data_IF_034806754673
#
_entry.id   IF_034806754673
#
_cell.length_a   1.000
_cell.length_b   1.000
_cell.length_c   1.000
_cell.angle_alpha   90.00
_cell.angle_beta   90.00
_cell.angle_gamma   90.00
#
_symmetry.space_group_name_H-M   'P 1'
#
loop_
_entity.id
_entity.type
_entity.pdbx_description
1 polymer ?
#
# COMPACT_ATOMS: atom_id res chain seq x y z
N UNK A 1 15.91 14.30 -7.29
CA UNK A 1 15.81 13.02 -7.81
C UNK A 1 14.64 12.25 -7.30
N UNK A 2 13.67 11.70 -8.08
CA UNK A 2 12.94 10.89 -7.74
C UNK A 2 13.06 9.53 -7.33
N UNK A 3 13.37 9.37 -6.15
CA UNK A 3 13.74 7.62 -5.14
C UNK A 3 13.25 7.09 -6.44
N UNK A 4 14.13 5.40 -6.79
CA UNK A 4 13.53 4.22 -7.36
C UNK A 4 12.64 3.97 -6.22
N UNK A 5 11.44 4.10 -5.75
CA UNK A 5 10.39 2.94 -5.19
C UNK A 5 10.42 1.81 -5.50
N UNK A 6 10.28 0.94 -4.72
CA UNK A 6 9.55 -0.52 -5.84
C UNK A 6 8.75 -1.15 -4.45
N UNK A 7 7.82 -1.60 -5.04
CA UNK A 7 6.19 -2.43 -4.52
C UNK A 7 6.52 -3.72 -4.55
N UNK A 8 6.52 -4.33 -3.16
CA UNK A 8 5.61 -6.22 -3.15
C UNK A 8 4.28 -5.81 -2.66
N UNK A 9 3.55 -6.97 -3.51
CA UNK A 9 2.49 -7.24 -3.16
C UNK A 9 1.98 -8.53 -2.99
N UNK A 10 1.23 -9.07 -2.11
CA UNK A 10 0.51 -10.02 -1.93
C UNK A 10 -0.66 -9.81 -1.05
N UNK A 11 -1.64 -10.71 -1.77
CA UNK A 11 -3.25 -10.75 -1.31
C UNK A 11 -3.70 -12.17 -1.20
N UNK A 12 -4.39 -12.76 0.00
CA UNK A 12 -4.76 -13.54 1.00
C UNK A 12 -3.00 -14.17 0.97
N UNK A 13 -2.44 -13.78 1.47
CA UNK A 13 -0.95 -14.21 2.06
C UNK A 13 -0.21 -14.71 0.21
N UNK A 14 -0.95 -14.75 -1.26
CA UNK A 14 0.11 -15.02 -1.92
C UNK A 14 0.50 -13.83 -2.82
N UNK A 15 1.97 -14.13 -3.15
CA UNK A 15 2.29 -13.23 -3.90
C UNK A 15 2.15 -12.92 -4.94
N UNK A 16 1.87 -11.30 -5.53
CA UNK A 16 1.64 -11.25 -6.51
C UNK A 16 2.62 -10.65 -7.38
N UNK A 17 2.88 -11.46 -8.80
CA UNK A 17 3.96 -10.44 -9.53
C UNK A 17 3.78 -9.53 -10.09
N UNK A 18 3.94 -8.19 -10.16
CA UNK A 18 3.68 -6.85 -10.28
C UNK A 18 4.77 -6.68 -12.32
N UNK A 19 3.89 -6.20 -12.90
CA UNK A 19 4.83 -5.85 -14.44
C UNK A 19 5.54 -4.36 -13.82
N UNK A 20 6.31 -4.08 -15.00
CA UNK A 20 6.53 -2.85 -14.35
C UNK A 20 5.59 -1.50 -14.17
N UNK A 21 4.82 -1.59 -15.18
CA UNK A 21 3.84 -0.57 -14.86
C UNK A 21 2.53 -0.40 -13.36
N UNK A 22 2.40 -1.71 -13.40
CA UNK A 22 1.35 -2.20 -12.48
C UNK A 22 2.30 -1.65 -11.07
N UNK A 23 3.19 -2.33 -11.00
CA UNK A 23 4.51 -1.68 -9.84
C UNK A 23 4.74 -0.44 -9.94
N UNK A 24 4.96 0.30 -10.87
CA UNK A 24 4.98 1.87 -10.56
C UNK A 24 3.58 2.82 -10.55
N UNK A 25 2.64 2.35 -10.56
CA UNK A 25 1.35 2.81 -10.33
C UNK A 25 1.07 3.02 -9.38
N UNK A 26 1.07 0.81 -8.34
CA UNK A 26 1.22 0.92 -6.79
C UNK A 26 1.45 1.78 -6.16
N UNK A 27 2.68 1.89 -6.68
CA UNK A 27 3.92 2.70 -5.90
C UNK A 27 3.42 3.97 -5.63
N UNK A 28 3.02 4.66 -6.84
CA UNK A 28 2.45 6.24 -6.78
C UNK A 28 1.34 6.00 -5.89
N UNK A 29 0.36 5.71 -6.00
CA UNK A 29 -0.25 5.75 -5.88
C UNK A 29 -0.36 5.28 -4.11
N UNK A 30 0.15 4.54 -3.89
CA UNK A 30 0.61 4.09 -2.23
C UNK A 30 0.93 5.34 -1.71
N UNK A 31 2.04 5.60 -2.16
CA UNK A 31 3.30 6.70 -1.87
C UNK A 31 2.24 8.02 -1.56
N UNK A 32 1.52 8.63 -2.32
CA UNK A 32 0.53 9.59 -2.94
C UNK A 32 -0.95 9.58 -1.61
N UNK A 33 -1.35 8.43 -1.49
CA UNK A 33 -2.30 8.68 -0.45
C UNK A 33 -1.28 8.51 0.82
N UNK A 34 -0.55 8.00 1.38
CA UNK A 34 0.08 8.10 2.54
C UNK A 34 0.89 9.37 2.84
N UNK A 35 0.97 9.79 1.81
CA UNK A 35 2.59 11.26 1.73
C UNK A 35 1.54 12.11 2.43
N UNK A 36 -0.07 11.94 2.38
CA UNK A 36 -0.65 13.59 2.46
C UNK A 36 -0.86 13.37 3.99
N UNK A 37 -0.31 12.24 4.62
CA UNK A 37 -0.52 12.15 6.54
C UNK A 37 0.13 12.44 7.28
N UNK A 38 0.13 13.49 8.67
CA UNK A 38 1.08 14.02 9.17
C UNK A 38 1.85 13.19 9.76
N UNK A 39 2.97 13.31 9.15
CA UNK A 39 4.18 12.68 10.04
C UNK A 39 4.54 11.22 8.79
N UNK A 40 4.24 11.32 7.67
CA UNK A 40 4.24 10.44 6.53
C UNK A 40 4.84 11.39 5.46
N UNK A 41 5.54 12.56 5.68
CA UNK A 41 5.44 12.80 4.26
C UNK A 41 7.04 12.90 3.53
N UNK A 42 7.60 12.08 4.19
CA UNK A 42 8.75 11.58 3.28
C UNK A 42 9.16 10.16 3.81
N UNK A 43 8.23 9.02 2.93
CA UNK A 43 7.96 8.23 2.84
C UNK A 43 9.08 7.29 2.20
N UNK A 44 10.46 7.00 2.69
CA UNK A 44 11.49 5.68 2.39
C UNK A 44 11.37 4.72 2.41
N UNK A 45 10.44 3.87 3.50
CA UNK A 45 9.66 2.14 3.51
C UNK A 45 8.68 2.61 3.86
N UNK A 46 7.47 1.70 3.36
CA UNK A 46 6.03 1.78 4.03
C UNK A 46 5.68 0.25 3.62
N UNK A 47 4.40 -0.23 5.07
CA UNK A 47 4.28 -1.35 5.22
C UNK A 47 3.01 -1.17 5.63
N UNK A 48 2.00 -1.29 4.78
CA UNK A 48 0.58 -1.70 4.84
C UNK A 48 -0.05 -3.98 4.78
N UNK A 49 -0.71 -3.34 5.82
CA UNK A 49 -1.13 -4.37 6.37
C UNK A 49 -2.57 -4.03 6.08
N UNK A 50 -3.72 -4.74 5.52
CA UNK A 50 -4.85 -4.84 6.09
C UNK A 50 -5.52 -6.62 6.00
N UNK A 51 -6.20 -6.42 7.08
CA UNK A 51 -6.89 -7.72 7.60
C UNK A 51 -8.17 -7.71 8.14
N UNK A 52 -9.17 -8.33 7.95
CA UNK A 52 -10.44 -8.41 8.63
C UNK A 52 -10.68 -7.11 8.89
N UNK A 53 -10.83 -6.18 8.04
CA UNK A 53 -11.30 -4.76 8.00
C UNK A 53 -10.38 -4.15 9.35
N UNK A 54 -9.28 -4.39 9.40
CA UNK A 54 -7.87 -3.90 10.19
C UNK A 54 -7.13 -3.20 9.69
N UNK A 55 -5.77 -2.14 9.98
CA UNK A 55 -4.93 -1.21 8.83
C UNK A 55 -4.03 -1.22 9.82
N UNK A 56 -2.94 -1.64 9.65
CA UNK A 56 -1.95 -1.30 9.94
C UNK A 56 -0.84 -0.78 9.06
N UNK A 57 -0.27 0.51 9.30
CA UNK A 57 -0.13 1.47 8.63
C UNK A 57 1.69 1.69 9.39
N UNK A 58 2.43 1.08 9.06
CA UNK A 58 4.15 1.63 9.48
C UNK A 58 5.05 2.67 8.11
N UNK A 59 5.29 3.41 8.38
CA UNK A 59 6.06 4.64 7.65
C UNK A 59 7.74 4.80 8.27
N UNK A 60 8.76 4.38 7.52
CA UNK A 60 10.10 4.49 8.20
C UNK A 60 10.21 3.76 9.63
N UNK A 61 9.80 2.75 9.74
CA UNK A 61 9.39 1.70 11.07
C UNK A 61 8.40 2.43 12.13
N UNK A 62 8.03 3.58 11.53
CA UNK A 62 6.81 4.16 13.18
C UNK A 62 5.33 3.68 12.97
N UNK A 63 4.94 2.81 13.44
CA UNK A 63 3.20 2.81 12.92
C UNK A 63 2.44 4.17 12.94
N UNK A 64 1.88 4.33 12.53
CA UNK A 64 0.84 5.82 12.09
C UNK A 64 -0.81 4.90 12.14
N UNK A 65 -1.45 5.53 13.69
CA UNK A 65 -2.46 5.67 13.85
C UNK A 65 -3.71 6.06 13.21
N UNK A 66 -4.45 5.71 12.01
CA UNK A 66 -5.15 6.48 10.91
C UNK A 66 -6.42 6.74 11.76
N UNK A 67 -6.82 7.96 11.28
CA UNK A 67 -8.45 8.07 11.82
C UNK A 67 -9.29 7.32 11.05
N UNK A 68 -10.51 7.22 11.64
CA UNK A 68 -11.69 6.17 10.70
C UNK A 68 -11.74 7.08 9.57
N UNK A 69 -11.69 8.02 8.69
CA UNK A 69 -11.66 8.51 7.39
C UNK A 69 -10.31 8.34 6.73
N UNK A 70 -9.48 8.79 7.15
CA UNK A 70 -7.69 8.21 6.55
C UNK A 70 -7.57 6.72 6.52
N UNK A 71 -8.49 5.71 7.89
CA UNK A 71 -8.33 4.54 7.16
C UNK A 71 -9.70 3.84 5.81
N UNK A 72 -10.14 4.38 5.86
CA UNK A 72 -11.08 4.09 4.67
C UNK A 72 -10.96 4.77 3.27
N UNK A 73 -10.33 6.16 3.13
CA UNK A 73 -10.01 6.52 1.98
C UNK A 73 -8.65 5.94 1.47
N UNK A 74 -8.17 5.54 1.97
CA UNK A 74 -6.32 4.60 2.29
C UNK A 74 -7.20 2.83 1.63
N UNK A 75 -7.71 2.09 2.66
CA UNK A 75 -8.17 0.86 1.93
C UNK A 75 -9.20 0.74 1.07
N UNK A 76 -10.27 1.72 0.78
CA UNK A 76 -11.01 1.49 -0.68
C UNK A 76 -10.47 1.97 -1.81
N UNK A 77 -9.11 3.15 -1.49
CA UNK A 77 -8.26 3.09 -2.84
C UNK A 77 -7.78 2.01 -3.32
N UNK A 78 -6.74 1.69 -2.43
CA UNK A 78 -6.24 0.28 -2.33
C UNK A 78 -6.77 -1.17 -2.79
N UNK A 79 -7.96 -1.11 -2.35
CA UNK A 79 -8.92 -2.49 -2.78
C UNK A 79 -9.11 -2.69 -4.17
N UNK A 80 -9.96 -1.05 -4.69
CA UNK A 80 -10.27 -0.89 -5.80
C UNK A 80 -9.51 -0.65 -6.95
N UNK A 81 -7.94 -0.82 -6.64
CA UNK A 81 -6.96 -0.71 -7.66
C UNK A 81 -6.42 -1.90 -7.34
N UNK A 82 -6.05 -2.90 -6.22
CA UNK A 82 -5.85 -4.53 -6.48
C UNK A 82 -6.95 -5.25 -7.22
N UNK A 83 -8.00 -4.98 -6.98
CA UNK A 83 -9.03 -5.78 -7.25
C UNK A 83 -9.14 -5.84 -9.01
N UNK A 84 -8.57 -5.16 -9.04
CA UNK A 84 -8.77 -4.53 -11.00
C UNK A 84 -7.66 -5.66 -11.73
N UNK A 85 -6.54 -6.36 -10.38
CA UNK A 85 -5.43 -6.82 -10.92
C UNK A 85 -5.83 -8.33 -11.49
N UNK A 86 -5.35 -8.55 -12.80
CA UNK A 86 -5.16 -9.96 -13.01
C UNK A 86 -4.59 -11.16 -11.91
N UNK A 87 -5.45 -12.41 -11.57
CA UNK A 87 -5.39 -13.21 -10.65
C UNK A 87 -6.17 -12.72 -9.38
N UNK A 88 -6.69 -11.59 -9.33
CA UNK A 88 -7.20 -11.13 -7.83
C UNK A 88 -9.00 -11.45 -8.03
N UNK A 89 -9.17 -12.28 -7.36
CA UNK A 89 -10.82 -12.39 -7.31
C UNK A 89 -11.88 -11.57 -5.61
N UNK A 90 -10.64 -12.46 -4.75
CA UNK A 90 -11.31 -11.79 -3.69
C UNK A 90 -10.59 -11.49 -2.45
N UNK A 91 -10.12 -10.44 -1.89
CA UNK A 91 -9.32 -9.83 -0.70
C UNK A 91 -9.85 -9.99 0.56
N UNK A 92 -9.27 -10.77 1.19
CA UNK A 92 -9.58 -11.01 2.37
C UNK A 92 -8.39 -10.45 3.40
N UNK A 93 -7.07 -10.70 2.68
CA UNK A 93 -5.87 -10.03 3.12
C UNK A 93 -4.79 -9.59 2.14
N UNK A 94 -4.67 -8.36 2.85
CA UNK A 94 -3.48 -7.59 1.82
C UNK A 94 -2.34 -6.94 2.23
N UNK A 95 -0.77 -7.18 1.57
CA UNK A 95 0.19 -6.47 2.22
C UNK A 95 0.87 -5.84 1.33
N UNK A 96 1.17 -5.27 1.05
CA UNK A 96 2.09 -3.93 0.50
C UNK A 96 3.03 -3.59 1.28
N UNK A 97 4.38 -3.53 0.71
CA UNK A 97 5.71 -3.32 0.90
C UNK A 97 5.95 -2.20 -0.07
N UNK A 98 6.56 -1.17 0.80
CA UNK A 98 7.26 0.30 -0.80
C UNK A 98 8.62 0.00 0.22
N UNK A 99 9.50 0.18 -0.89
CA UNK A 99 10.92 0.32 -0.42
C UNK A 99 12.08 0.96 -0.98
N UNK A 100 12.84 1.99 -1.04
CA UNK A 100 13.90 2.16 -1.72
C UNK A 100 14.99 1.36 -2.03
N UNK A 101 15.23 1.64 -3.40
CA UNK A 101 15.99 1.07 -3.95
C UNK A 101 17.52 1.79 -4.06
#
# INVERSE_FOLDING_TARGET
>A
MEKNLRTELAVNNVSIELNPFVEEFLTRTVIGAVSSLKGAEYTQNLELHLEQGDVKLIVNGNELHLTPFAKDIITNTIIGLVSSLKGVDKIDSLKINVKAE
#
